data_IF_823468379616
#
_entry.id   IF_823468379616
#
_cell.length_a   1.000
_cell.length_b   1.000
_cell.length_c   1.000
_cell.angle_alpha   90.00
_cell.angle_beta   90.00
_cell.angle_gamma   90.00
#
_symmetry.space_group_name_H-M   'P 1'
#
loop_
_entity.id
_entity.type
_entity.pdbx_description
1 polymer ?
#
# COMPACT_ATOMS: atom_id res chain seq x y z
N UNK A 1 4.10 26.63 -51.77
CA UNK A 1 2.82 25.74 -52.53
C UNK A 1 3.15 24.64 -51.73
N UNK A 2 2.76 23.74 -51.16
CA UNK A 2 1.84 22.90 -50.64
C UNK A 2 0.76 22.63 -50.24
N UNK A 3 -0.03 21.79 -50.88
CA UNK A 3 -1.55 21.54 -50.38
C UNK A 3 -1.34 20.41 -48.83
N UNK A 4 -2.13 20.82 -48.02
CA UNK A 4 -2.89 20.37 -47.02
C UNK A 4 -4.01 19.24 -47.14
N UNK A 5 -4.05 18.25 -47.82
CA UNK A 5 -4.94 17.43 -48.42
C UNK A 5 -5.73 17.17 -46.94
N UNK A 6 -7.10 17.76 -46.96
CA UNK A 6 -7.98 17.28 -45.77
C UNK A 6 -8.14 15.71 -45.85
N UNK A 7 -8.55 14.64 -44.92
CA UNK A 7 -8.38 13.71 -44.94
C UNK A 7 -10.31 13.34 -43.72
N UNK A 8 -10.90 13.47 -44.09
CA UNK A 8 -12.43 13.55 -43.87
C UNK A 8 -12.59 11.99 -43.51
N UNK A 9 -12.45 11.51 -42.35
CA UNK A 9 -12.46 10.12 -42.42
C UNK A 9 -13.88 10.07 -41.67
N UNK A 10 -15.50 9.95 -42.30
CA UNK A 10 -16.60 10.10 -41.75
C UNK A 10 -16.94 8.46 -41.33
N UNK A 11 -16.82 8.07 -39.68
CA UNK A 11 -17.55 6.60 -39.57
C UNK A 11 -19.13 7.34 -39.50
N UNK A 12 -19.62 6.44 -40.16
CA UNK A 12 -21.06 6.24 -39.70
C UNK A 12 -21.29 5.54 -38.76
N UNK A 13 -22.35 6.02 -37.50
CA UNK A 13 -22.56 5.09 -36.43
C UNK A 13 -23.05 3.34 -36.65
N UNK A 14 -23.43 2.39 -35.67
CA UNK A 14 -23.60 1.40 -35.67
C UNK A 14 -24.79 1.94 -34.48
N UNK A 15 -25.66 1.89 -34.91
CA UNK A 15 -27.54 2.00 -34.21
C UNK A 15 -26.90 1.28 -33.04
N UNK A 16 -27.40 1.86 -32.06
CA UNK A 16 -27.27 0.93 -30.42
C UNK A 16 -28.94 0.39 -30.70
N UNK A 17 -28.40 -1.45 -30.36
CA UNK A 17 -29.86 -1.96 -30.42
C UNK A 17 -30.68 -2.14 -28.99
N UNK A 18 -31.13 -0.85 -28.75
CA UNK A 18 -31.84 -1.00 -27.80
C UNK A 18 -32.86 -2.30 -27.71
N UNK A 19 -32.15 -3.11 -26.90
CA UNK A 19 -32.93 -4.22 -26.08
C UNK A 19 -33.97 -3.49 -25.11
N UNK A 20 -35.22 -3.77 -25.83
CA UNK A 20 -36.78 -3.57 -24.83
C UNK A 20 -36.47 -4.81 -23.67
N UNK A 21 -35.88 -3.87 -22.76
CA UNK A 21 -36.01 -5.09 -21.19
C UNK A 21 -37.04 -4.89 -20.98
N UNK A 22 -38.10 -6.19 -20.71
CA UNK A 22 -39.56 -6.15 -20.31
C UNK A 22 -39.48 -5.76 -19.10
N UNK A 23 -40.47 -4.85 -18.76
CA UNK A 23 -40.82 -4.37 -17.01
C UNK A 23 -40.65 -5.47 -16.16
N UNK A 24 -40.82 -6.85 -16.39
CA UNK A 24 -40.90 -8.02 -15.91
C UNK A 24 -39.45 -8.34 -15.58
N UNK A 25 -38.31 -8.24 -16.05
CA UNK A 25 -37.23 -8.53 -16.08
C UNK A 25 -36.54 -8.11 -15.26
N UNK A 26 -37.12 -6.60 -15.12
CA UNK A 26 -36.49 -5.91 -14.65
C UNK A 26 -36.97 -5.73 -12.76
N UNK A 27 -37.78 -5.87 -12.42
CA UNK A 27 -38.30 -6.19 -11.36
C UNK A 27 -38.14 -7.75 -10.94
N UNK A 28 -37.88 -8.73 -11.65
CA UNK A 28 -36.73 -9.62 -11.01
C UNK A 28 -35.46 -9.54 -10.51
N UNK A 29 -34.84 -8.30 -11.73
CA UNK A 29 -32.98 -8.25 -11.01
C UNK A 29 -33.09 -7.33 -9.84
N UNK A 30 -34.26 -6.60 -9.41
CA UNK A 30 -34.49 -5.60 -8.21
C UNK A 30 -34.52 -6.59 -7.01
N UNK A 31 -35.83 -7.34 -7.21
CA UNK A 31 -36.10 -8.57 -5.99
C UNK A 31 -34.67 -9.49 -5.83
N UNK A 32 -33.61 -9.92 -6.71
CA UNK A 32 -32.43 -10.50 -6.17
C UNK A 32 -31.11 -9.72 -5.48
N UNK A 33 -31.16 -8.35 -5.49
CA UNK A 33 -30.83 -7.16 -5.06
C UNK A 33 -30.74 -6.97 -3.57
N UNK A 34 -32.07 -7.04 -3.50
CA UNK A 34 -32.76 -7.38 -2.09
C UNK A 34 -31.94 -8.13 -1.04
N UNK A 35 -32.55 -9.77 -1.37
CA UNK A 35 -32.05 -10.97 -0.96
C UNK A 35 -30.38 -10.79 -0.37
N UNK A 36 -29.55 -10.02 -1.07
CA UNK A 36 -28.23 -10.28 -0.81
C UNK A 36 -27.68 -9.23 0.44
N UNK A 37 -28.54 -8.71 0.83
CA UNK A 37 -28.32 -7.26 1.45
C UNK A 37 -28.37 -8.44 3.85
N UNK A 38 -28.52 -9.67 3.46
CA UNK A 38 -29.22 -9.47 4.61
C UNK A 38 -28.31 -10.86 5.66
N UNK A 39 -27.06 -11.57 4.87
CA UNK A 39 -26.09 -12.66 4.94
C UNK A 39 -24.76 -11.38 5.16
N UNK A 40 -24.53 -10.22 5.32
CA UNK A 40 -23.60 -9.96 6.03
C UNK A 40 -23.18 -10.36 7.70
N UNK A 41 -23.17 -11.35 8.28
CA UNK A 41 -22.82 -11.63 9.17
C UNK A 41 -21.75 -10.75 10.00
N UNK A 42 -22.02 -10.18 10.81
CA UNK A 42 -21.05 -9.01 11.61
C UNK A 42 -19.55 -10.18 11.99
N UNK A 43 -18.80 -9.60 11.33
CA UNK A 43 -17.55 -10.50 11.26
C UNK A 43 -17.08 -9.00 12.74
N UNK A 44 -17.27 -9.64 13.61
CA UNK A 44 -16.90 -8.90 14.97
C UNK A 44 -15.31 -8.71 14.96
N UNK A 45 -15.03 -8.01 13.95
CA UNK A 45 -13.29 -7.67 14.34
C UNK A 45 -13.05 -7.59 15.77
N UNK A 46 -12.58 -8.49 16.60
CA UNK A 46 -11.69 -8.07 17.91
C UNK A 46 -11.06 -7.29 17.56
N UNK A 47 -11.29 -6.04 17.65
CA UNK A 47 -10.44 -5.11 18.14
C UNK A 47 -9.10 -5.60 19.01
N UNK A 48 -7.92 -5.38 18.72
CA UNK A 48 -7.34 -5.79 19.67
C UNK A 48 -7.72 -5.07 20.89
N UNK A 49 -7.48 -5.24 22.14
CA UNK A 49 -7.56 -4.44 23.05
C UNK A 49 -6.43 -4.01 23.57
N UNK A 50 -5.67 -2.73 23.01
CA UNK A 50 -4.50 -2.14 23.24
C UNK A 50 -4.19 -1.72 24.59
N UNK A 51 -3.79 -2.46 25.17
CA UNK A 51 -3.46 -2.36 26.91
C UNK A 51 -2.39 -1.26 26.77
N UNK A 52 -2.88 0.09 26.50
CA UNK A 52 -2.12 1.29 26.69
C UNK A 52 -1.48 1.06 27.66
N UNK A 53 -0.48 0.11 28.07
CA UNK A 53 0.33 0.34 28.78
C UNK A 53 1.50 1.29 27.92
N UNK A 54 1.99 2.34 28.54
CA UNK A 54 3.03 3.70 27.85
C UNK A 54 4.14 2.40 27.01
N UNK A 55 4.04 2.27 25.90
CA UNK A 55 4.53 1.56 24.97
C UNK A 55 5.74 2.74 24.55
N UNK A 56 6.78 3.18 25.50
CA UNK A 56 7.87 4.10 25.06
C UNK A 56 8.60 3.64 23.37
N UNK A 57 8.19 5.08 22.81
CA UNK A 57 7.96 4.44 21.36
C UNK A 57 9.36 4.34 21.26
N UNK A 58 10.26 3.08 20.94
CA UNK A 58 11.56 3.14 20.72
C UNK A 58 11.44 2.85 19.33
N UNK A 59 12.11 4.26 18.72
CA UNK A 59 12.89 4.72 17.62
C UNK A 59 14.21 4.70 17.54
N UNK A 60 15.06 4.05 16.25
CA UNK A 60 16.36 4.42 15.69
C UNK A 60 16.53 5.17 14.78
N UNK A 61 17.54 6.02 14.53
CA UNK A 61 18.18 7.09 13.29
C UNK A 61 18.67 6.40 13.11
N UNK A 62 18.55 6.64 11.64
CA UNK A 62 20.04 5.83 10.70
C UNK A 62 20.24 7.35 9.44
N UNK A 63 22.05 7.36 9.51
CA UNK A 63 22.24 7.84 8.53
C UNK A 63 22.66 7.29 6.79
N UNK A 64 21.77 7.36 6.17
CA UNK A 64 22.01 6.53 4.93
C UNK A 64 22.95 7.65 3.84
N UNK A 65 23.88 8.05 3.62
CA UNK A 65 24.63 9.05 2.86
C UNK A 65 23.61 10.19 2.82
N UNK A 66 23.70 10.68 4.09
CA UNK A 66 23.60 12.51 4.47
C UNK A 66 22.15 12.70 4.20
N UNK A 67 21.37 11.27 4.44
CA UNK A 67 19.56 11.26 4.38
C UNK A 67 19.70 10.30 5.85
N UNK A 68 18.76 10.74 6.46
CA UNK A 68 18.34 10.44 7.67
C UNK A 68 16.99 10.03 7.73
N UNK A 69 17.32 8.62 8.50
CA UNK A 69 16.01 7.31 8.10
C UNK A 69 15.82 7.15 9.64
N UNK A 70 14.25 7.63 9.99
CA UNK A 70 13.76 6.41 11.76
C UNK A 70 13.39 5.50 11.52
N UNK A 71 13.69 4.46 11.87
CA UNK A 71 12.70 3.89 12.33
C UNK A 71 12.29 3.20 13.35
N UNK A 72 11.00 3.60 13.46
CA UNK A 72 9.51 3.55 14.64
C UNK A 72 9.46 1.91 14.63
N UNK A 73 9.22 1.51 15.93
CA UNK A 73 8.69 0.02 16.30
C UNK A 73 7.48 0.12 17.05
N UNK A 74 6.69 -0.21 15.91
CA UNK A 74 5.10 -0.16 16.55
C UNK A 74 4.88 -1.34 17.38
N UNK A 75 5.56 -2.71 16.47
CA UNK A 75 5.07 -4.08 17.10
C UNK A 75 6.59 -4.67 17.04
N UNK A 76 6.74 -5.93 17.64
CA UNK A 76 7.91 -6.68 17.61
C UNK A 76 8.25 -6.96 15.64
N UNK A 77 6.71 -7.63 15.33
CA UNK A 77 6.63 -7.79 13.46
C UNK A 77 6.42 -6.71 13.06
N UNK A 78 6.03 -5.42 13.48
CA UNK A 78 6.09 -4.42 12.36
C UNK A 78 6.91 -2.75 12.80
N UNK A 79 7.41 -2.51 11.58
CA UNK A 79 8.10 -1.33 11.87
C UNK A 79 7.63 0.01 11.34
N UNK A 80 7.26 1.14 11.30
CA UNK A 80 7.36 2.26 10.07
C UNK A 80 8.87 2.82 9.92
N UNK A 81 9.18 2.74 8.71
CA UNK A 81 10.42 3.60 7.87
C UNK A 81 9.90 4.69 7.39
N UNK A 82 10.71 5.85 8.44
CA UNK A 82 10.27 7.22 8.20
C UNK A 82 11.30 8.12 6.94
N UNK A 83 11.63 8.24 6.37
CA UNK A 83 12.29 9.44 5.39
C UNK A 83 12.16 10.99 6.00
N UNK A 84 13.04 11.16 6.53
CA UNK A 84 13.23 12.61 7.15
C UNK A 84 13.43 13.82 6.25
N UNK A 85 13.87 13.79 5.29
CA UNK A 85 13.53 14.55 4.24
C UNK A 85 13.04 15.22 3.19
N UNK A 86 11.88 14.01 3.04
CA UNK A 86 10.55 13.71 2.04
C UNK A 86 9.39 13.75 3.38
N UNK A 87 9.68 13.04 3.75
CA UNK A 87 8.36 13.03 5.10
C UNK A 87 7.80 11.52 4.88
N UNK A 88 8.25 10.71 4.00
CA UNK A 88 7.54 9.47 3.15
C UNK A 88 7.87 8.44 4.56
N UNK A 89 6.64 7.51 4.44
CA UNK A 89 6.29 6.82 5.41
C UNK A 89 6.02 5.28 4.71
N UNK A 90 6.87 4.47 5.05
CA UNK A 90 6.48 2.86 4.88
C UNK A 90 6.32 1.79 6.32
N UNK A 91 4.97 0.94 6.09
CA UNK A 91 5.32 0.36 7.34
C UNK A 91 5.72 -1.06 6.65
N UNK A 92 6.62 -1.85 7.23
CA UNK A 92 7.02 -2.64 6.90
C UNK A 92 7.06 -4.05 8.10
N UNK A 93 6.72 -5.41 7.34
CA UNK A 93 6.54 -6.22 7.75
C UNK A 93 7.67 -7.16 8.27
N UNK A 94 7.49 -7.77 9.60
CA UNK A 94 9.09 -8.36 9.69
C UNK A 94 8.79 -9.62 8.68
N UNK A 95 10.03 -9.86 8.45
CA UNK A 95 10.52 -11.35 7.77
C UNK A 95 11.55 -12.14 8.65
N UNK A 96 11.52 -13.09 8.29
CA UNK A 96 12.68 -14.58 8.63
C UNK A 96 13.79 -14.11 8.35
N UNK A 97 14.97 -13.79 9.41
CA UNK A 97 16.30 -13.42 9.11
C UNK A 97 17.11 -14.11 10.10
N UNK A 98 17.99 -15.23 9.57
CA UNK A 98 19.13 -15.68 10.48
C UNK A 98 20.05 -14.96 11.57
N UNK A 99 19.44 -13.55 11.37
CA UNK A 99 20.70 -12.62 11.84
C UNK A 99 20.58 -11.19 11.85
N UNK A 100 20.02 -10.86 12.93
CA UNK A 100 19.56 -9.59 13.15
C UNK A 100 18.04 -9.42 12.62
N UNK A 101 17.37 -7.86 12.68
CA UNK A 101 16.10 -7.53 12.51
C UNK A 101 15.91 -7.24 11.09
N UNK A 102 15.02 -8.10 10.55
CA UNK A 102 14.54 -7.51 9.05
C UNK A 102 13.19 -7.47 8.80
N UNK A 103 12.67 -6.42 7.95
CA UNK A 103 11.14 -5.73 7.30
C UNK A 103 11.31 -5.36 6.15
N UNK A 104 10.01 -5.87 5.58
CA UNK A 104 10.17 -5.56 4.21
C UNK A 104 9.03 -5.37 3.99
N UNK A 105 8.79 -4.44 2.88
CA UNK A 105 7.18 -4.48 1.83
C UNK A 105 7.67 -4.70 0.68
N UNK A 106 6.35 -4.42 -0.38
CA UNK A 106 6.81 -4.58 -1.72
C UNK A 106 8.15 -4.19 -2.74
N UNK A 107 8.32 -2.56 -1.74
CA UNK A 107 9.32 -1.65 -2.44
C UNK A 107 10.43 -1.20 -1.90
N UNK A 108 10.97 -1.76 -0.37
CA UNK A 108 11.69 -1.12 0.28
C UNK A 108 11.57 -2.19 1.69
N UNK A 109 13.03 -2.77 1.67
CA UNK A 109 13.34 -3.35 2.58
C UNK A 109 14.63 -2.97 3.72
N UNK A 110 14.61 -3.35 4.79
CA UNK A 110 15.55 -2.69 6.04
C UNK A 110 16.65 -4.05 6.24
N UNK A 111 16.95 -4.46 7.11
CA UNK A 111 17.77 -5.39 7.68
C UNK A 111 19.19 -4.78 8.52
N UNK A 112 18.85 -4.80 9.71
CA UNK A 112 19.43 -3.98 11.09
C UNK A 112 20.16 -5.32 11.67
N UNK A 113 21.23 -4.93 11.71
CA UNK A 113 22.15 -5.49 12.47
C UNK A 113 23.33 -4.73 13.59
N UNK A 114 23.05 -4.40 15.28
CA UNK A 114 23.89 -3.84 15.95
C UNK A 114 23.38 -2.50 15.65
N UNK A 115 24.75 -1.81 14.89
CA UNK A 115 24.56 -0.21 14.53
C UNK A 115 24.29 -0.10 13.28
N UNK A 116 24.35 -1.55 12.48
CA UNK A 116 24.14 -0.77 11.06
C UNK A 116 22.95 -1.25 10.32
N UNK A 117 22.39 -0.33 9.50
CA UNK A 117 21.34 -1.01 8.99
C UNK A 117 21.14 -1.10 7.12
N UNK A 118 21.62 -2.11 6.36
CA UNK A 118 21.14 -1.99 4.87
C UNK A 118 19.64 -1.75 4.91
N UNK A 119 19.71 -0.46 3.87
CA UNK A 119 18.72 -0.15 3.27
C UNK A 119 18.22 -0.39 1.66
N UNK A 120 17.40 -1.47 1.35
CA UNK A 120 17.33 -1.96 -0.09
C UNK A 120 15.96 -1.30 -0.67
N UNK A 121 16.18 -0.09 -1.74
CA UNK A 121 14.88 1.12 -1.99
C UNK A 121 15.08 0.29 -3.49
N UNK A 122 14.07 0.89 -4.57
CA UNK A 122 14.07 0.51 -6.11
C UNK A 122 15.28 -0.45 -6.41
N UNK A 123 15.47 -1.75 -5.76
CA UNK A 123 16.72 -2.55 -6.15
C UNK A 123 18.01 -1.72 -5.89
N UNK A 124 18.17 -1.20 -5.41
CA UNK A 124 19.60 0.03 -4.54
C UNK A 124 19.41 -0.31 -3.31
N UNK A 125 21.30 -1.32 -2.98
CA UNK A 125 21.60 -0.90 -1.46
C UNK A 125 22.11 0.38 -1.36
N UNK A 126 21.49 0.43 0.03
CA UNK A 126 22.35 1.92 1.25
C UNK A 126 23.04 1.16 1.97
N UNK A 127 24.32 1.14 2.76
CA UNK A 127 24.42 0.89 3.82
C UNK A 127 24.22 2.31 5.04
N UNK A 128 23.59 2.08 5.97
CA UNK A 128 23.19 3.23 6.80
C UNK A 128 23.98 2.71 8.45
N UNK A 129 24.06 3.88 8.90
CA UNK A 129 24.80 4.05 9.99
C UNK A 129 23.99 4.60 11.36
N UNK A 130 24.02 4.13 12.56
CA UNK A 130 22.96 4.20 13.55
C UNK A 130 23.84 5.66 13.72
N UNK A 131 22.62 6.66 14.17
CA UNK A 131 22.95 8.13 14.86
C UNK A 131 23.03 8.07 15.73
N UNK A 132 23.48 8.16 16.83
CA UNK A 132 23.81 8.38 18.53
C UNK A 132 23.22 9.96 19.09
#
# INVERSE_FOLDING_TARGET
MFNVLNFIGNKKGKAGIFMKISKKLTIMLFGILLIGCVLNGAVKRKNPVINDKHRELVFKKFNCNKKIYTVNYITDEIVQLLDMKIYKKWQLDRVVSSNGEKYSDENVKIHIKGNRMMLTQNGRNTSCLLVK
#
